data_IF_742884582776
#
_entry.id   IF_742884582776
#
_cell.length_a   1.000
_cell.length_b   1.000
_cell.length_c   1.000
_cell.angle_alpha   90.00
_cell.angle_beta   90.00
_cell.angle_gamma   90.00
#
_symmetry.space_group_name_H-M   'P 1'
#
loop_
_entity.id
_entity.type
_entity.pdbx_description
1 polymer ?
#
# COMPACT_ATOMS: atom_id res chain seq x y z
N UNK A 1 -8.14 -13.77 -1.35
CA UNK A 1 -8.16 -14.97 -1.21
C UNK A 1 -6.56 -15.24 -1.02
N UNK A 2 -5.92 -17.04 -1.03
CA UNK A 2 -4.71 -17.62 -0.72
C UNK A 2 -3.89 -17.48 -1.62
N UNK A 3 -4.22 -18.00 -3.17
CA UNK A 3 -3.56 -17.64 -4.73
C UNK A 3 -3.28 -16.34 -4.09
N UNK A 4 -4.02 -15.32 -4.54
CA UNK A 4 -3.73 -13.98 -4.63
C UNK A 4 -2.53 -13.53 -3.33
N UNK A 5 -2.40 -14.63 -2.17
CA UNK A 5 -1.25 -13.65 -1.50
C UNK A 5 -0.03 -14.37 -1.76
N UNK A 6 0.48 -15.08 -2.12
CA UNK A 6 0.55 -16.22 -2.64
C UNK A 6 1.51 -15.36 -4.18
N UNK A 7 0.70 -15.13 -4.80
CA UNK A 7 1.36 -14.26 -6.18
C UNK A 7 1.76 -12.75 -5.65
N UNK A 8 1.29 -12.51 -4.62
CA UNK A 8 2.07 -11.18 -3.57
C UNK A 8 3.47 -12.01 -3.66
N UNK A 9 3.43 -12.57 -3.09
CA UNK A 9 4.66 -13.04 -2.21
C UNK A 9 5.92 -13.88 -3.37
N UNK A 10 5.17 -14.24 -4.23
CA UNK A 10 6.42 -14.48 -5.43
C UNK A 10 6.48 -13.11 -6.07
N UNK A 11 5.81 -12.52 -6.33
CA UNK A 11 6.08 -11.15 -7.27
C UNK A 11 7.67 -10.61 -6.19
N UNK A 12 7.25 -10.55 -4.90
CA UNK A 12 8.61 -10.03 -4.01
C UNK A 12 10.08 -10.55 -4.14
N UNK A 13 9.17 -12.59 -3.66
CA UNK A 13 10.71 -13.03 -4.04
C UNK A 13 11.37 -12.79 -5.65
N UNK A 14 10.49 -12.29 -6.63
CA UNK A 14 11.50 -12.30 -7.79
C UNK A 14 11.92 -10.48 -8.26
N UNK A 15 11.99 -9.90 -6.95
CA UNK A 15 12.51 -8.42 -6.77
C UNK A 15 13.25 -8.24 -6.03
N UNK A 16 14.23 -9.30 -5.56
CA UNK A 16 14.79 -9.13 -4.18
C UNK A 16 15.55 -7.68 -4.25
N UNK A 17 15.91 -7.08 -4.57
CA UNK A 17 16.52 -5.58 -4.54
C UNK A 17 15.37 -4.62 -4.32
N UNK A 18 14.03 -5.04 -4.25
CA UNK A 18 13.28 -3.76 -4.45
C UNK A 18 12.31 -4.10 -2.81
N UNK A 19 11.96 -2.76 -2.17
CA UNK A 19 11.48 -3.11 -0.86
C UNK A 19 9.55 -2.94 -1.02
N UNK A 20 8.95 -3.68 -0.45
CA UNK A 20 7.25 -4.06 -1.07
C UNK A 20 6.66 -3.66 0.44
N UNK A 21 5.78 -2.59 0.86
CA UNK A 21 4.66 -3.18 1.60
C UNK A 21 3.55 -2.89 1.46
N UNK A 22 2.22 -3.59 1.78
CA UNK A 22 1.09 -4.23 1.64
C UNK A 22 -0.15 -3.81 2.80
N UNK A 23 -1.03 -2.74 2.96
CA UNK A 23 -2.10 -2.65 3.98
C UNK A 23 -3.04 -3.79 3.55
N UNK A 24 -3.46 -4.31 4.87
CA UNK A 24 -4.37 -5.20 4.74
C UNK A 24 -5.60 -5.02 5.69
N UNK A 25 -6.53 -5.21 5.77
CA UNK A 25 -8.06 -5.30 6.96
C UNK A 25 -8.26 -6.91 6.68
N UNK A 26 -7.49 -7.95 6.10
CA UNK A 26 -7.61 -9.43 6.21
C UNK A 26 -7.47 -10.25 7.03
N UNK A 27 -7.99 -10.48 8.27
CA UNK A 27 -7.35 -11.12 9.49
C UNK A 27 -6.66 -12.22 8.85
N UNK A 28 -7.26 -13.45 8.65
CA UNK A 28 -6.77 -14.39 8.04
C UNK A 28 -5.30 -14.49 7.79
N UNK A 29 -4.73 -13.50 6.79
CA UNK A 29 -3.07 -13.27 6.29
C UNK A 29 -2.26 -13.30 7.30
N UNK A 30 -2.93 -13.16 8.84
CA UNK A 30 -2.19 -13.15 10.17
C UNK A 30 -1.14 -15.19 10.15
N UNK A 31 -1.95 -15.86 9.73
CA UNK A 31 -1.62 -17.10 9.59
C UNK A 31 -0.32 -17.30 8.68
N UNK A 32 -0.11 -16.46 7.74
CA UNK A 32 0.87 -16.84 6.77
C UNK A 32 1.73 -15.68 6.66
N UNK A 33 2.38 -14.95 8.09
CA UNK A 33 3.17 -13.85 8.13
C UNK A 33 4.40 -15.12 7.77
N UNK A 34 4.50 -15.50 8.82
CA UNK A 34 6.01 -16.49 8.77
C UNK A 34 6.48 -17.38 7.49
N UNK A 35 5.43 -17.25 6.17
CA UNK A 35 6.38 -17.42 4.96
C UNK A 35 6.14 -16.25 4.05
N UNK A 36 5.96 -15.29 4.62
CA UNK A 36 6.29 -13.98 3.75
C UNK A 36 7.82 -13.33 3.45
N UNK A 37 8.09 -12.65 2.31
CA UNK A 37 9.43 -12.69 1.88
C UNK A 37 9.94 -11.51 2.80
N UNK A 38 11.22 -11.76 3.10
CA UNK A 38 11.77 -10.33 3.64
C UNK A 38 11.99 -8.89 3.57
N UNK A 39 11.53 -9.05 1.82
CA UNK A 39 11.27 -7.43 1.11
C UNK A 39 10.22 -7.02 1.78
N UNK A 40 8.90 -7.93 2.22
CA UNK A 40 7.66 -7.29 2.10
C UNK A 40 7.34 -6.83 3.66
N UNK A 41 6.47 -6.00 3.99
CA UNK A 41 6.22 -5.45 5.08
C UNK A 41 4.99 -5.31 5.00
N UNK A 42 4.11 -6.50 5.83
CA UNK A 42 2.22 -6.17 5.76
C UNK A 42 1.96 -5.66 7.22
N UNK A 43 1.50 -4.92 6.98
CA UNK A 43 -0.17 -4.04 7.67
C UNK A 43 -0.98 -3.89 8.00
N UNK A 44 -1.11 -4.78 9.16
CA UNK A 44 -3.08 -4.38 9.46
C UNK A 44 -3.24 -3.25 9.31
N UNK A 45 -4.13 -2.90 8.66
CA UNK A 45 -5.31 -1.99 9.00
C UNK A 45 -6.10 -1.36 10.29
N UNK A 46 -5.97 -0.65 11.17
CA UNK A 46 -6.83 -0.56 11.90
C UNK A 46 -8.31 -0.16 11.36
N UNK A 47 -9.66 -0.78 11.88
CA UNK A 47 -10.77 -0.55 11.25
C UNK A 47 -11.13 0.73 11.43
N UNK A 48 -11.24 1.34 12.42
CA UNK A 48 -11.65 2.39 13.20
C UNK A 48 -11.05 3.74 13.38
N UNK A 49 -11.17 5.26 13.22
CA UNK A 49 -10.12 6.14 13.57
C UNK A 49 -10.18 6.04 14.95
N UNK A 50 -8.99 6.72 15.29
CA UNK A 50 -8.59 6.37 16.87
C UNK A 50 -8.65 5.13 17.50
N UNK A 51 -8.62 4.34 16.75
CA UNK A 51 -8.67 3.15 17.24
C UNK A 51 -7.12 1.90 16.72
N UNK A 52 -6.34 1.23 18.00
CA UNK A 52 -5.63 0.67 17.40
C UNK A 52 -5.54 -0.78 16.86
N UNK A 53 -4.95 -1.49 16.02
CA UNK A 53 -4.97 -2.65 15.76
C UNK A 53 -4.69 -3.33 16.84
N UNK A 54 -5.32 -4.94 16.79
CA UNK A 54 -4.69 -5.64 17.60
C UNK A 54 -3.40 -6.30 18.20
N UNK A 55 -3.03 -5.70 19.27
CA UNK A 55 -1.55 -6.18 19.27
C UNK A 55 -0.67 -7.06 19.29
N UNK A 56 -1.44 -8.60 18.72
CA UNK A 56 -0.74 -9.43 17.98
C UNK A 56 -0.27 -9.50 16.50
N UNK A 57 -0.73 -8.20 16.35
CA UNK A 57 -0.16 -8.21 14.57
C UNK A 57 1.77 -7.20 15.16
N UNK A 58 2.65 -7.81 13.92
CA UNK A 58 4.04 -7.54 14.25
C UNK A 58 3.87 -6.03 13.64
N UNK A 59 3.04 -5.51 12.43
CA UNK A 59 3.11 -4.16 12.02
C UNK A 59 1.40 -3.95 11.60
N UNK A 60 1.41 -2.77 11.99
CA UNK A 60 -0.02 -2.08 11.73
C UNK A 60 0.26 -1.02 11.46
N UNK A 61 -1.02 -0.39 10.83
CA UNK A 61 -1.32 0.97 10.54
C UNK A 61 -3.17 1.25 11.26
N UNK A 62 -2.62 2.83 11.43
CA UNK A 62 -3.91 3.28 11.72
C UNK A 62 -4.20 4.94 11.25
N UNK A 63 -5.85 5.03 11.73
CA UNK A 63 -6.06 6.15 11.27
C UNK A 63 -6.35 7.37 12.39
N UNK A 64 -5.73 8.66 12.55
CA UNK A 64 -6.00 9.01 14.27
C UNK A 64 -5.93 10.78 13.39
N UNK A 65 -6.85 11.07 14.61
CA UNK A 65 -7.87 12.58 14.45
C UNK A 65 -5.96 14.06 14.66
N UNK A 66 -5.41 13.07 15.37
CA UNK A 66 -3.77 14.32 15.48
C UNK A 66 -2.88 13.24 15.58
N UNK A 67 -1.75 14.11 15.61
CA UNK A 67 -0.33 13.67 15.88
C UNK A 67 0.00 12.47 14.90
N UNK A 68 -0.83 11.95 13.79
CA UNK A 68 -0.25 11.49 12.80
C UNK A 68 1.43 11.14 12.80
N UNK A 69 1.91 9.94 12.71
CA UNK A 69 3.17 9.84 12.47
C UNK A 69 3.57 9.80 10.78
N UNK A 70 2.38 9.63 10.11
CA UNK A 70 3.03 10.66 8.80
C UNK A 70 3.22 11.83 8.23
N UNK A 71 4.16 11.80 7.33
CA UNK A 71 4.47 13.24 7.53
C UNK A 71 4.23 13.89 6.13
N UNK A 72 3.75 12.87 4.84
CA UNK A 72 2.91 13.34 3.88
C UNK A 72 2.07 14.33 3.89
N UNK A 73 1.05 14.53 4.34
CA UNK A 73 0.03 15.80 4.61
C UNK A 73 0.64 17.15 4.70
N UNK A 74 1.71 17.24 5.35
CA UNK A 74 2.94 18.45 5.58
C UNK A 74 3.66 18.53 4.38
N UNK A 75 3.67 17.73 3.25
CA UNK A 75 4.81 17.75 2.33
C UNK A 75 4.00 17.59 0.75
N UNK A 76 3.12 18.20 0.88
CA UNK A 76 2.26 18.09 -0.21
C UNK A 76 1.47 17.11 -0.81
N UNK A 77 1.61 15.86 0.23
CA UNK A 77 1.01 14.69 -0.07
C UNK A 77 1.84 13.52 -0.45
N UNK A 78 3.41 13.73 -0.29
CA UNK A 78 4.33 13.30 -0.71
C UNK A 78 5.07 12.87 0.37
N UNK A 79 5.32 10.99 0.01
CA UNK A 79 6.71 10.50 0.85
C UNK A 79 7.46 11.42 1.40
N UNK A 80 8.44 11.95 -0.10
CA UNK A 80 9.92 12.70 -0.09
C UNK A 80 10.70 11.34 0.11
N UNK A 81 11.68 11.96 1.65
CA UNK A 81 12.53 10.65 1.85
C UNK A 81 12.11 9.70 3.31
N UNK A 82 10.59 9.90 4.24
CA UNK A 82 9.93 9.19 4.67
C UNK A 82 10.06 7.49 4.01
N UNK A 83 10.27 6.39 4.46
CA UNK A 83 10.05 5.23 4.13
C UNK A 83 9.45 4.47 5.72
N UNK A 84 9.03 4.69 6.41
CA UNK A 84 7.87 4.30 7.83
C UNK A 84 7.41 3.01 6.95
N UNK A 85 6.38 3.23 5.88
CA UNK A 85 5.85 2.21 5.67
C UNK A 85 6.24 1.06 5.64
N UNK A 86 7.73 1.19 5.11
CA UNK A 86 8.86 -0.03 4.14
C UNK A 86 9.78 -0.81 5.62
N UNK A 87 9.20 -0.18 6.56
CA UNK A 87 10.50 -0.43 7.84
C UNK A 87 9.58 -1.27 8.68
N UNK A 88 9.71 -2.44 8.70
CA UNK A 88 9.46 -3.12 9.32
C UNK A 88 9.80 -3.10 11.47
N UNK A 89 10.75 -2.56 11.31
CA UNK A 89 11.02 -1.96 12.99
C UNK A 89 10.04 -0.86 13.96
N UNK A 90 8.95 -0.69 12.53
CA UNK A 90 8.24 0.18 13.17
C UNK A 90 6.92 0.10 13.32
N UNK A 91 6.28 -0.34 14.25
CA UNK A 91 5.08 -1.28 14.76
C UNK A 91 3.94 -0.59 14.10
N UNK A 92 3.86 0.26 14.68
CA UNK A 92 2.47 1.13 13.58
C UNK A 92 3.21 2.44 13.21
N UNK A 93 2.16 2.52 11.92
CA UNK A 93 2.63 3.96 11.51
C UNK A 93 0.78 4.57 11.52
N UNK A 94 1.08 6.14 11.86
CA UNK A 94 -0.43 6.23 11.89
C UNK A 94 -0.75 7.65 10.63
N UNK A 95 -2.14 7.58 9.90
CA UNK A 95 -2.29 8.87 9.07
C UNK A 95 -3.47 9.73 10.13
N UNK A 96 -2.95 10.79 9.34
CA UNK A 96 -3.97 11.85 9.59
C UNK A 96 -5.45 11.68 9.23
N UNK A 97 -6.62 11.61 9.83
CA UNK A 97 -7.92 11.85 9.17
C UNK A 97 -8.17 12.73 8.04
N UNK A 98 -8.47 12.66 6.89
CA UNK A 98 -8.90 13.37 6.08
C UNK A 98 -9.99 14.27 5.89
N UNK A 99 -9.78 15.35 6.56
CA UNK A 99 -10.93 15.71 7.04
C UNK A 99 -11.02 15.99 6.26
N UNK A 100 -12.44 15.92 5.49
CA UNK A 100 -13.16 17.21 4.75
C UNK A 100 -12.79 18.77 5.03
N UNK A 101 -11.77 19.06 5.35
CA UNK A 101 -11.68 20.48 4.73
C UNK A 101 -12.78 21.08 3.64
N UNK A 102 -14.15 21.00 4.01
CA UNK A 102 -15.14 21.57 2.63
C UNK A 102 -13.95 22.95 2.68
N UNK A 103 -13.61 23.25 1.09
CA UNK A 103 -13.04 24.84 1.10
C UNK A 103 -13.37 25.81 1.60
N UNK A 104 -13.45 26.42 2.16
CA UNK A 104 -14.00 27.86 2.79
C UNK A 104 -14.74 28.48 1.41
N UNK A 105 -14.28 28.15 0.50
CA UNK A 105 -15.62 29.10 -0.69
C UNK A 105 -16.46 28.52 -0.72
N UNK A 106 -16.89 26.97 0.25
CA UNK A 106 -17.84 26.17 -0.46
C UNK A 106 -19.22 26.76 1.02
N UNK A 107 -18.71 28.05 1.52
CA UNK A 107 -19.88 28.37 2.72
C UNK A 107 -20.89 29.52 1.76
N UNK A 108 -20.65 29.66 0.48
CA UNK A 108 -21.85 30.84 -0.14
C UNK A 108 -22.28 29.78 -1.61
N UNK A 109 -23.18 29.67 -1.13
CA UNK A 109 -23.75 29.26 -2.61
C UNK A 109 -24.43 27.78 -3.19
N UNK A 110 -26.10 27.85 -3.17
CA UNK A 110 -25.84 26.80 -3.16
C UNK A 110 -26.03 26.75 -4.68
N UNK A 111 -25.52 26.08 -5.31
CA UNK A 111 -25.11 25.91 -6.70
C UNK A 111 -24.64 24.37 -7.19
N UNK A 112 -25.64 23.81 -7.69
CA UNK A 112 -25.55 22.36 -8.32
C UNK A 112 -24.02 22.08 -8.98
N UNK A 113 -23.52 21.54 -7.97
CA UNK A 113 -22.29 21.33 -8.92
C UNK A 113 -21.99 19.49 -8.82
N UNK A 114 -22.03 19.69 -9.74
CA UNK A 114 -21.83 17.82 -9.96
C UNK A 114 -20.47 17.48 -9.68
N UNK A 115 -19.86 17.26 -8.86
CA UNK A 115 -19.11 16.46 -8.49
C UNK A 115 -18.13 16.09 -9.45
N UNK A 116 -17.87 16.18 -10.43
CA UNK A 116 -17.07 15.75 -10.93
C UNK A 116 -15.93 14.95 -9.78
N UNK A 117 -16.24 13.98 -9.72
CA UNK A 117 -14.71 12.73 -9.35
C UNK A 117 -13.36 12.89 -9.70
N UNK A 118 -12.46 14.17 -8.95
CA UNK A 118 -11.63 14.72 -9.15
C UNK A 118 -10.17 13.16 -8.35
N UNK A 119 -10.21 13.04 -8.85
CA UNK A 119 -9.17 12.06 -8.42
C UNK A 119 -9.12 11.61 -7.41
N UNK A 120 -9.02 10.21 -7.29
CA UNK A 120 -7.92 9.91 -6.24
C UNK A 120 -6.58 9.72 -6.72
N UNK A 121 -5.79 10.86 -6.21
CA UNK A 121 -4.55 10.65 -6.18
C UNK A 121 -4.12 10.00 -5.55
N UNK A 122 -3.52 8.55 -6.02
CA UNK A 122 -2.99 7.92 -4.64
C UNK A 122 -1.41 8.43 -5.07
N UNK A 123 -1.13 7.86 -4.03
CA UNK A 123 0.23 8.80 -3.43
C UNK A 123 1.21 7.96 -4.64
N UNK A 124 1.59 7.85 -5.78
CA UNK A 124 2.55 7.79 -6.78
C UNK A 124 4.25 8.44 -6.36
N UNK A 125 4.32 7.67 -6.33
CA UNK A 125 5.93 7.70 -5.76
C UNK A 125 6.36 7.82 -7.00
N UNK A 126 7.23 9.06 -7.34
CA UNK A 126 8.08 8.94 -8.49
C UNK A 126 9.99 8.49 -8.29
N UNK A 127 10.02 7.94 -7.41
CA UNK A 127 11.54 7.72 -6.78
C UNK A 127 11.69 6.22 -7.58
N UNK A 128 13.62 6.13 -7.98
CA UNK A 128 13.46 5.59 -8.59
C UNK A 128 13.29 3.26 -8.42
N UNK A 129 13.03 3.48 -6.79
CA UNK A 129 12.30 1.91 -6.29
C UNK A 129 11.00 1.93 -5.48
N UNK A 130 10.35 2.30 -6.28
CA UNK A 130 8.67 2.17 -6.07
C UNK A 130 8.17 1.28 -7.26
N UNK A 131 8.10 -0.11 -7.23
CA UNK A 131 6.73 -0.63 -7.74
C UNK A 131 5.61 -1.08 -7.48
N UNK A 132 4.76 0.46 -7.82
CA UNK A 132 3.50 -0.06 -7.73
C UNK A 132 2.96 -1.30 -8.62
N UNK A 133 3.15 -2.47 -8.20
CA UNK A 133 2.49 -3.67 -8.65
C UNK A 133 1.42 -3.34 -9.62
N UNK A 134 0.90 -2.80 -10.86
CA UNK A 134 -0.07 -2.76 -11.37
C UNK A 134 -0.46 -4.46 -12.29
N UNK A 135 -0.78 -5.01 -11.28
CA UNK A 135 -0.56 -6.65 -12.56
C UNK A 135 -0.93 -6.50 -13.79
N UNK A 136 -0.56 -6.35 -14.84
CA UNK A 136 -1.30 -6.14 -15.85
C UNK A 136 -1.27 -7.54 -16.82
N UNK A 137 -2.78 -7.92 -16.80
CA UNK A 137 -2.92 -9.07 -17.91
C UNK A 137 -2.51 -9.63 -18.63
N UNK A 138 -1.19 -9.67 -19.02
CA UNK A 138 -0.67 -10.07 -20.36
C UNK A 138 -0.39 -11.49 -20.64
N UNK A 139 -0.55 -12.35 -20.76
CA UNK A 139 -0.50 -13.83 -21.33
C UNK A 139 1.08 -14.00 -22.04
N UNK A 140 1.50 -14.62 -20.50
CA UNK A 140 2.98 -15.00 -21.06
C UNK A 140 3.41 -15.67 -22.27
N UNK A 141 3.98 -15.32 -23.19
CA UNK A 141 4.24 -16.09 -24.32
C UNK A 141 5.24 -17.00 -24.14
N UNK A 142 4.97 -18.28 -24.11
CA UNK A 142 5.70 -19.85 -23.70
C UNK A 142 6.26 -20.08 -25.23
N UNK A 143 7.92 -19.08 -25.54
CA UNK A 143 8.80 -19.55 -26.69
C UNK A 143 9.03 -21.11 -26.40
N UNK A 144 8.95 -22.15 -27.10
CA UNK A 144 9.11 -23.02 -27.21
C UNK A 144 10.60 -23.67 -28.31
N UNK A 145 11.64 -23.60 -27.51
CA UNK A 145 12.44 -24.14 -27.77
C UNK A 145 12.73 -25.36 -28.37
N UNK A 146 12.40 -25.72 -29.61
CA UNK A 146 12.94 -27.23 -29.96
C UNK A 146 14.22 -27.57 -29.93
N UNK A 147 14.88 -28.73 -29.70
CA UNK A 147 16.19 -29.11 -29.55
C UNK A 147 16.34 -29.56 -31.33
N UNK A 148 17.42 -28.89 -31.86
CA UNK A 148 17.60 -29.44 -32.53
C UNK A 148 18.48 -30.89 -32.63
N UNK A 149 18.38 -31.94 -33.66
CA UNK A 149 18.90 -33.32 -33.20
C UNK A 149 19.90 -32.66 -34.13
N UNK A 150 21.61 -33.30 -33.77
CA UNK A 150 22.51 -33.23 -34.64
C UNK A 150 22.38 -34.87 -35.01
N UNK A 151 22.48 -35.11 -35.77
CA UNK A 151 23.15 -36.49 -36.47
C UNK A 151 24.72 -36.80 -37.06
#
# INVERSE_FOLDING_TARGET
DLDHLQKIYKVCQLTPGKRHWMPTREAWIKDHLDSKPNNLVIRFSAPMVDQRAPASWPNSSEVVNSNASCPAPKQNNECRDCRQCWDASIKTVSYGKHXNKIPAWNKFGSGHXRXRDSXRRACTWSGPQAASIKLSNQPVQTSSDKPQALX
#
